data_IF_458518484810
#
_entry.id   IF_458518484810
#
_cell.length_a   1.000
_cell.length_b   1.000
_cell.length_c   1.000
_cell.angle_alpha   90.00
_cell.angle_beta   90.00
_cell.angle_gamma   90.00
#
_symmetry.space_group_name_H-M   'P 1'
#
loop_
_entity.id
_entity.type
_entity.pdbx_description
1 polymer ?
#
# COMPACT_ATOMS: atom_id res chain seq x y z
N UNK A 1 -2.36 8.90 -5.03
CA UNK A 1 -1.44 10.10 -5.37
C UNK A 1 -0.50 10.38 -4.86
N UNK A 2 0.97 9.54 -5.07
CA UNK A 2 2.00 9.15 -4.20
C UNK A 2 3.15 9.75 -5.46
N UNK A 3 3.46 10.96 -5.10
CA UNK A 3 4.88 12.01 -5.73
C UNK A 3 6.20 11.32 -4.92
N UNK A 4 6.59 10.52 -5.92
CA UNK A 4 8.23 10.34 -5.32
C UNK A 4 9.17 11.49 -5.37
N UNK A 5 8.78 12.06 -6.73
CA UNK A 5 9.65 13.12 -7.25
C UNK A 5 9.15 15.01 -6.92
N UNK A 6 9.99 15.21 -5.86
CA UNK A 6 9.77 16.96 -5.98
C UNK A 6 10.84 17.52 -5.89
N UNK A 7 11.45 18.88 -6.65
CA UNK A 7 11.67 19.17 -7.95
C UNK A 7 13.31 20.17 -7.94
N UNK A 8 13.80 20.31 -9.31
CA UNK A 8 13.18 21.39 -10.05
C UNK A 8 12.52 21.08 -11.33
N UNK A 9 11.51 21.38 -12.13
CA UNK A 9 11.47 21.65 -13.28
C UNK A 9 10.53 20.47 -14.18
N UNK A 10 9.77 20.00 -14.27
CA UNK A 10 8.75 19.49 -15.84
C UNK A 10 9.38 18.51 -16.26
N UNK A 11 10.04 18.28 -16.95
CA UNK A 11 10.98 17.37 -17.61
C UNK A 11 11.29 16.33 -17.05
N UNK A 12 11.77 16.39 -15.49
CA UNK A 12 12.59 15.56 -15.05
C UNK A 12 10.97 14.66 -14.28
N UNK A 13 9.97 15.01 -13.99
CA UNK A 13 9.10 14.51 -13.22
C UNK A 13 8.22 13.30 -14.07
N UNK A 14 7.98 13.81 -15.50
CA UNK A 14 7.12 13.04 -16.61
C UNK A 14 8.52 11.77 -16.63
N UNK A 15 9.58 11.96 -16.58
CA UNK A 15 10.16 11.02 -16.79
C UNK A 15 10.85 9.81 -15.35
N UNK A 16 10.41 11.05 -14.41
CA UNK A 16 10.73 10.00 -13.23
C UNK A 16 9.29 9.03 -12.84
N UNK A 17 8.04 9.40 -13.31
CA UNK A 17 6.91 8.39 -13.11
C UNK A 17 7.25 7.53 -14.19
N UNK A 18 7.60 7.93 -14.93
CA UNK A 18 7.72 6.66 -16.47
C UNK A 18 8.45 5.48 -15.88
N UNK A 19 9.93 6.30 -15.37
CA UNK A 19 10.93 5.18 -15.27
C UNK A 19 10.74 4.46 -13.45
N UNK A 20 9.99 4.92 -12.57
CA UNK A 20 9.13 4.86 -11.75
C UNK A 20 8.21 2.97 -11.91
N UNK A 21 7.60 3.50 -13.03
CA UNK A 21 6.39 2.08 -13.45
C UNK A 21 7.62 0.88 -13.35
N UNK A 22 8.56 0.87 -14.18
CA UNK A 22 9.16 0.08 -14.77
C UNK A 22 10.24 -0.12 -13.80
N UNK A 23 10.97 0.17 -12.50
CA UNK A 23 11.08 -0.24 -11.24
C UNK A 23 10.30 -0.71 -10.27
N UNK A 24 9.58 -0.46 -10.05
CA UNK A 24 8.42 -1.20 -9.22
C UNK A 24 8.07 -2.77 -10.20
N UNK A 25 7.66 -2.43 -11.01
CA UNK A 25 7.61 -3.61 -11.71
C UNK A 25 8.77 -4.73 -11.46
N UNK A 26 10.31 -4.48 -11.39
CA UNK A 26 10.72 -5.27 -11.85
C UNK A 26 11.29 -5.78 -9.73
N UNK A 27 10.74 -5.01 -8.97
CA UNK A 27 10.80 -5.10 -7.39
C UNK A 27 9.91 -5.73 -7.14
N UNK A 28 9.24 -5.78 -7.43
CA UNK A 28 7.95 -7.11 -7.29
C UNK A 28 8.12 -8.34 -8.25
N UNK A 29 8.99 -8.72 -8.82
CA UNK A 29 9.34 -9.60 -9.43
C UNK A 29 10.10 -10.68 -8.31
N UNK A 30 11.41 -9.51 -7.22
CA UNK A 30 12.45 -9.67 -6.29
C UNK A 30 11.17 -9.93 -4.97
N UNK A 31 10.78 -9.54 -4.87
CA UNK A 31 10.03 -9.28 -3.56
C UNK A 31 8.12 -9.21 -3.85
N UNK A 32 7.47 -10.33 -4.14
CA UNK A 32 6.46 -10.46 -4.90
C UNK A 32 4.68 -10.09 -3.33
N UNK A 33 5.17 -10.59 -2.30
CA UNK A 33 4.09 -10.34 -1.20
C UNK A 33 4.45 -8.68 -0.74
N UNK A 34 5.27 -7.84 -1.51
CA UNK A 34 5.15 -6.65 -0.83
C UNK A 34 4.69 -5.94 -1.96
N UNK A 35 3.79 -6.42 -2.91
CA UNK A 35 3.33 -5.79 -3.90
C UNK A 35 2.04 -6.35 -4.26
N UNK A 36 1.15 -6.76 -2.79
CA UNK A 36 -0.30 -6.98 -3.11
C UNK A 36 -1.01 -6.13 -3.45
N UNK A 37 -1.96 -6.04 -4.44
CA UNK A 37 -3.23 -5.32 -5.08
C UNK A 37 -3.75 -5.82 -5.07
N UNK A 38 -5.16 -4.88 -4.17
CA UNK A 38 -6.41 -5.16 -3.72
C UNK A 38 -7.80 -4.64 -4.77
N UNK A 39 -8.48 -5.27 -4.80
CA UNK A 39 -9.78 -4.97 -5.61
C UNK A 39 -10.44 -3.87 -5.24
N UNK A 40 -10.70 -2.73 -5.75
CA UNK A 40 -11.68 -1.55 -5.89
C UNK A 40 -12.19 -1.17 -6.81
N UNK A 41 -12.86 -0.33 -6.95
CA UNK A 41 -13.61 0.59 -8.25
C UNK A 41 -12.69 1.92 -8.49
N UNK A 42 -12.42 2.77 -7.23
CA UNK A 42 -11.44 3.68 -7.53
C UNK A 42 -10.42 3.42 -6.05
N UNK A 43 -9.62 4.59 -6.76
CA UNK A 43 -8.73 4.93 -5.42
C UNK A 43 -9.56 5.40 -3.77
N UNK A 44 -10.11 6.03 -4.13
CA UNK A 44 -10.55 6.50 -3.00
C UNK A 44 -11.11 5.54 -1.86
N UNK A 45 -11.81 4.61 -2.82
CA UNK A 45 -12.72 3.11 -1.99
C UNK A 45 -12.01 2.59 -1.29
N UNK A 46 -10.56 2.44 -2.42
CA UNK A 46 -9.21 1.42 -1.99
C UNK A 46 -8.69 2.18 -0.71
N UNK A 47 -8.17 3.49 -0.65
CA UNK A 47 -8.21 4.51 0.74
C UNK A 47 -9.41 4.23 1.90
N UNK A 48 -10.37 4.20 1.81
CA UNK A 48 -11.31 3.63 2.79
C UNK A 48 -11.33 2.35 3.23
N UNK A 49 -10.77 1.49 2.22
CA UNK A 49 -10.29 0.21 3.20
C UNK A 49 -10.68 -1.15 1.56
N UNK A 50 -11.42 -0.24 0.82
CA UNK A 50 -12.23 -1.25 -0.17
C UNK A 50 -10.95 -2.77 -0.47
N UNK A 51 -11.39 -4.19 -0.25
CA UNK A 51 -10.37 -5.24 -1.58
C UNK A 51 -9.64 -5.42 0.23
N UNK A 52 -9.89 -5.46 1.61
CA UNK A 52 -9.04 -5.57 2.86
C UNK A 52 -10.36 -6.29 3.41
N UNK A 53 -9.05 -7.09 4.07
CA UNK A 53 -8.45 -8.15 3.61
C UNK A 53 -8.66 -8.54 2.31
N UNK A 54 -7.74 -9.45 1.93
CA UNK A 54 -8.03 -10.27 0.85
C UNK A 54 -8.69 -11.23 1.32
N UNK A 55 -9.96 -11.35 0.53
CA UNK A 55 -11.15 -12.11 0.27
C UNK A 55 -11.32 -12.99 -0.95
N UNK A 56 -10.67 -14.80 -0.94
CA UNK A 56 -11.00 -14.91 -1.93
C UNK A 56 -9.87 -14.49 -3.37
N UNK A 57 -10.39 -13.87 -4.47
CA UNK A 57 -9.53 -13.63 -5.11
C UNK A 57 -10.02 -11.88 -5.51
N UNK A 58 -9.72 -11.46 -4.45
CA UNK A 58 -9.80 -9.65 -4.53
C UNK A 58 -8.56 -9.26 -3.57
N UNK A 59 -7.28 -10.13 -4.11
CA UNK A 59 -6.21 -9.43 -4.18
C UNK A 59 -5.39 -9.97 -5.39
N UNK A 60 -4.80 -9.29 -5.91
CA UNK A 60 -3.51 -9.92 -7.13
C UNK A 60 -1.88 -9.57 -7.28
N UNK A 61 -1.16 -10.29 -6.98
CA UNK A 61 0.17 -9.58 -7.58
C UNK A 61 0.67 -8.93 -8.01
N UNK A 62 1.38 -7.88 -7.83
CA UNK A 62 1.36 -7.23 -8.99
C UNK A 62 2.75 -7.58 -10.04
N UNK A 63 3.01 -8.96 -10.10
CA UNK A 63 3.92 -9.97 -10.46
C UNK A 63 4.08 -10.32 -12.03
N UNK A 64 4.91 -10.04 -12.69
CA UNK A 64 4.90 -10.92 -14.19
C UNK A 64 4.96 -11.73 -14.47
N UNK A 65 4.66 -13.03 -13.60
CA UNK A 65 4.65 -14.39 -13.32
C UNK A 65 3.35 -14.94 -12.99
N UNK A 66 2.53 -13.81 -12.46
CA UNK A 66 1.31 -14.15 -11.72
C UNK A 66 0.10 -14.60 -12.69
N UNK A 67 0.44 -16.45 -13.05
CA UNK A 67 -0.43 -16.80 -13.72
C UNK A 67 -1.82 -16.79 -13.46
N UNK A 68 -2.31 -16.27 -11.89
CA UNK A 68 -3.33 -16.19 -11.29
C UNK A 68 -4.47 -15.26 -12.57
N UNK A 69 -5.20 -15.99 -13.35
CA UNK A 69 -6.86 -15.31 -13.42
C UNK A 69 -7.34 -14.45 -12.71
N UNK A 70 -7.49 -13.10 -12.68
CA UNK A 70 -8.08 -12.63 -11.61
C UNK A 70 -9.39 -13.04 -12.16
N UNK A 71 -10.07 -13.65 -11.41
CA UNK A 71 -11.60 -14.16 -11.49
C UNK A 71 -12.68 -12.97 -12.12
N UNK A 72 -13.22 -13.01 -13.28
CA UNK A 72 -13.93 -12.30 -13.59
C UNK A 72 -14.40 -10.88 -13.47
N UNK A 73 -14.75 -10.87 -11.85
CA UNK A 73 -15.27 -10.19 -10.68
C UNK A 73 -14.51 -8.37 -10.92
N UNK A 74 -12.99 -8.35 -10.64
CA UNK A 74 -12.40 -7.08 -10.19
C UNK A 74 -11.23 -6.78 -11.70
N UNK A 75 -11.98 -5.94 -12.42
CA UNK A 75 -11.22 -4.91 -13.09
C UNK A 75 -10.12 -4.08 -13.10
N UNK A 76 -9.78 -3.71 -11.54
CA UNK A 76 -9.01 -2.76 -10.99
C UNK A 76 -8.56 -3.20 -9.49
N UNK A 77 -7.13 -3.28 -9.47
CA UNK A 77 -6.02 -3.55 -8.38
C UNK A 77 -5.57 -2.45 -7.81
N UNK A 78 -5.14 -2.09 -6.46
CA UNK A 78 -5.01 -0.82 -6.10
C UNK A 78 -3.87 -1.31 -4.83
N UNK A 79 -2.89 -0.82 -4.80
CA UNK A 79 -1.59 -0.95 -4.06
C UNK A 79 -0.98 0.59 -3.79
N UNK A 80 -0.35 0.33 -2.52
CA UNK A 80 0.35 1.59 -2.17
C UNK A 80 2.05 1.06 -1.68
N UNK A 81 3.18 1.50 -2.87
CA UNK A 81 4.69 1.64 -2.88
C UNK A 81 5.08 2.18 -2.04
N UNK A 82 6.49 1.85 -1.46
CA UNK A 82 7.75 3.23 -0.73
C UNK A 82 7.97 4.01 -1.64
N UNK A 83 8.56 5.29 -1.57
CA UNK A 83 8.95 6.03 -2.28
C UNK A 83 10.19 6.03 -2.66
N UNK A 84 10.78 5.19 -2.42
CA UNK A 84 12.27 4.49 -2.51
C UNK A 84 12.59 3.16 -1.96
N UNK A 85 13.71 2.85 -2.43
CA UNK A 85 14.17 1.57 -1.59
C UNK A 85 13.96 0.11 -3.06
N UNK A 86 13.59 -0.82 -2.13
CA UNK A 86 13.08 -2.09 -2.94
C UNK A 86 11.20 -1.85 -2.97
N UNK A 87 10.65 -0.48 -2.96
CA UNK A 87 9.43 0.23 -2.72
C UNK A 87 8.24 -1.06 -2.30
N UNK A 88 8.85 -2.10 -1.36
CA UNK A 88 7.43 -3.20 -0.89
C UNK A 88 6.76 -2.26 -0.28
N UNK A 89 5.82 -2.98 0.27
CA UNK A 89 4.89 -2.52 1.43
C UNK A 89 3.62 -3.83 1.80
N UNK A 90 3.28 -3.36 3.01
CA UNK A 90 2.89 -4.57 3.50
C UNK A 90 1.27 -3.62 4.20
N UNK A 91 0.22 -4.31 3.92
CA UNK A 91 -1.14 -3.59 4.20
C UNK A 91 -1.59 -3.80 5.82
N UNK A 92 -1.98 -3.69 6.35
CA UNK A 92 -1.99 -3.68 7.90
C UNK A 92 -3.63 -2.80 8.14
N UNK A 93 -4.90 -3.63 9.02
CA UNK A 93 -5.63 -2.99 9.51
C UNK A 93 -5.53 -3.03 10.71
N UNK A 94 -5.80 -1.60 11.51
CA UNK A 94 -5.68 -1.78 12.99
C UNK A 94 -6.52 -1.49 13.53
N UNK A 95 -7.45 -1.62 14.61
CA UNK A 95 -8.66 -1.27 15.36
C UNK A 95 -8.42 -1.16 16.96
N UNK A 96 -7.88 0.27 17.41
CA UNK A 96 -7.58 0.48 18.50
C UNK A 96 -9.16 0.60 19.04
N UNK A 97 -9.16 0.09 20.53
CA UNK A 97 -9.90 0.05 21.76
C UNK A 97 -9.31 1.09 22.41
N UNK A 98 -9.79 2.03 22.97
CA UNK A 98 -9.73 3.03 24.09
C UNK A 98 -10.04 2.61 25.35
N UNK A 99 -9.59 2.50 26.83
CA UNK A 99 -10.06 2.49 27.90
C UNK A 99 -9.48 3.40 28.55
N UNK A 100 -10.01 4.33 29.83
CA UNK A 100 -9.65 5.33 30.63
C UNK A 100 -10.79 6.24 31.65
N UNK A 101 -10.45 6.53 32.65
CA UNK A 101 -11.42 7.37 33.37
C UNK A 101 -11.85 8.92 32.94
N UNK A 102 -10.97 9.28 31.68
CA UNK A 102 -11.58 10.91 31.59
C UNK A 102 -10.91 10.83 29.75
N UNK A 103 -11.91 11.59 29.36
CA UNK A 103 -11.85 12.02 27.48
C UNK A 103 -10.82 12.91 27.27
N UNK A 104 -9.77 12.59 26.40
CA UNK A 104 -8.58 12.97 26.15
C UNK A 104 -8.76 13.45 24.68
N UNK A 105 -8.46 14.80 23.95
CA UNK A 105 -8.04 15.30 22.65
C UNK A 105 -6.61 15.06 22.05
N UNK A 106 -6.26 13.97 21.35
CA UNK A 106 -4.84 14.33 20.65
C UNK A 106 -4.90 13.23 19.83
N UNK A 107 -3.99 12.25 19.00
CA UNK A 107 -3.95 11.25 18.05
C UNK A 107 -3.30 10.17 18.42
N UNK A 108 -4.05 8.89 18.22
CA UNK A 108 -3.25 7.48 18.64
C UNK A 108 -1.84 7.36 17.44
N UNK A 109 -0.99 6.55 17.89
CA UNK A 109 0.08 6.26 17.41
C UNK A 109 -0.05 4.53 17.53
N UNK A 110 0.37 3.65 16.63
CA UNK A 110 1.03 2.47 17.00
C UNK A 110 1.94 2.02 15.61
N UNK A 111 2.53 0.96 16.76
CA UNK A 111 3.66 0.80 16.09
C UNK A 111 3.55 -0.67 16.14
N UNK A 112 3.74 -1.55 14.92
CA UNK A 112 4.06 -3.16 15.05
C UNK A 112 5.40 -3.82 15.08
N UNK A 113 4.94 -4.49 16.07
CA UNK A 113 6.43 -5.29 16.39
C UNK A 113 6.15 -7.01 15.62
N UNK A 114 7.40 -7.05 15.14
CA UNK A 114 7.19 -8.93 14.90
C UNK A 114 9.21 -9.20 15.85
N UNK A 115 8.65 -10.64 15.64
CA UNK A 115 10.32 -10.75 16.40
C UNK A 115 11.23 -10.72 15.87
N UNK A 116 11.37 -10.34 14.71
CA UNK A 116 12.97 -9.91 14.17
C UNK A 116 12.54 -8.20 13.34
N UNK A 117 11.57 -7.39 13.10
CA UNK A 117 11.21 -6.49 13.04
C UNK A 117 10.44 -5.32 13.74
N UNK A 118 10.37 -3.87 13.18
CA UNK A 118 9.42 -3.28 14.07
C UNK A 118 9.28 -1.98 12.68
N UNK A 119 7.77 -1.82 12.82
CA UNK A 119 7.31 -0.68 11.79
C UNK A 119 7.60 0.45 12.35
N UNK A 120 7.33 1.56 11.43
CA UNK A 120 7.28 2.85 11.66
C UNK A 120 6.12 3.07 12.76
N UNK A 121 6.02 4.55 13.28
CA UNK A 121 4.84 4.90 14.16
C UNK A 121 3.87 5.59 13.00
N UNK A 122 2.55 4.90 12.80
CA UNK A 122 1.66 5.12 12.16
C UNK A 122 0.56 5.57 13.09
N UNK A 123 0.28 6.88 13.11
CA UNK A 123 -1.22 7.29 13.23
C UNK A 123 -2.44 6.71 12.79
N UNK A 124 -3.45 6.42 13.89
CA UNK A 124 -4.81 5.83 13.41
C UNK A 124 -5.68 7.24 14.12
N UNK A 125 -6.63 7.54 12.65
CA UNK A 125 -7.60 8.70 12.39
C UNK A 125 -8.73 7.95 13.14
N UNK A 126 -9.37 8.87 14.40
CA UNK A 126 -10.65 8.25 14.54
C UNK A 126 -11.76 8.72 14.60
#
# INVERSE_FOLDING_TARGET
>A
MVHPCLPPATRDVVLCNHVFSYKVSIAAILNPDGFMGYCADDEDSFKKGAGFPCKNDSCSLMSFFNNRRNTTSCRKYYLITGPHGDFARWRYNATVQTQGNAVTLGSIQVTLYNSSNVSHEHTIYT
#
